data_IF_617288828595
#
_entry.id   IF_617288828595
#
_cell.length_a   1.000
_cell.length_b   1.000
_cell.length_c   1.000
_cell.angle_alpha   90.00
_cell.angle_beta   90.00
_cell.angle_gamma   90.00
#
_symmetry.space_group_name_H-M   'P 1'
#
loop_
_entity.id
_entity.type
_entity.pdbx_description
1 polymer ?
#
# COMPACT_ATOMS: atom_id res chain seq x y z
N UNK A 1 -0.58 7.94 37.33
CA UNK A 1 -1.19 6.36 37.33
C UNK A 1 -2.57 6.25 37.56
N UNK A 2 -3.39 6.13 37.09
CA UNK A 2 -5.12 6.51 37.30
C UNK A 2 -5.27 5.38 38.23
N UNK A 3 -5.64 4.88 39.44
CA UNK A 3 -6.15 4.20 39.82
C UNK A 3 -7.51 3.90 40.31
N UNK A 4 -8.41 2.78 40.19
CA UNK A 4 -9.80 2.45 40.34
C UNK A 4 -9.67 2.40 41.66
N UNK A 5 -11.28 3.88 42.13
CA UNK A 5 -12.05 3.63 43.27
C UNK A 5 -12.81 2.40 43.52
N UNK A 6 -12.38 1.95 44.75
CA UNK A 6 -13.12 1.13 45.57
C UNK A 6 -13.60 1.72 46.76
N UNK A 7 -14.90 1.83 47.24
CA UNK A 7 -15.87 2.15 48.55
C UNK A 7 -17.05 1.88 48.08
N UNK A 8 -17.81 1.35 49.37
CA UNK A 8 -19.01 0.51 49.07
C UNK A 8 -19.86 1.77 50.16
N UNK A 9 -20.82 1.41 49.57
CA UNK A 9 -22.07 2.24 50.74
C UNK A 9 -23.18 1.80 49.63
N UNK A 10 -24.11 1.07 50.38
CA UNK A 10 -25.33 0.22 49.92
C UNK A 10 -26.46 1.67 49.90
N UNK A 11 -27.64 1.36 49.10
CA UNK A 11 -28.95 2.05 49.40
C UNK A 11 -28.75 3.70 48.52
N UNK A 12 -29.46 3.77 47.62
CA UNK A 12 -31.21 4.02 47.18
C UNK A 12 -31.60 3.98 45.97
N UNK A 13 -32.78 3.24 45.59
CA UNK A 13 -33.34 3.11 44.11
C UNK A 13 -34.12 4.70 43.94
N UNK A 14 -33.06 4.91 43.17
CA UNK A 14 -33.45 6.34 41.72
C UNK A 14 -33.33 5.82 40.64
N UNK A 15 -34.11 5.31 39.85
CA UNK A 15 -33.81 4.76 38.26
C UNK A 15 -34.00 6.77 37.77
N UNK A 16 -32.97 6.83 38.07
CA UNK A 16 -32.61 8.44 37.06
C UNK A 16 -32.56 8.00 35.38
N UNK A 17 -33.49 8.79 34.93
CA UNK A 17 -32.76 8.47 33.48
C UNK A 17 -31.64 8.82 32.77
N UNK A 18 -30.81 8.12 32.66
CA UNK A 18 -29.33 7.75 32.18
C UNK A 18 -29.64 8.82 30.73
N UNK A 19 -29.84 9.93 30.62
CA UNK A 19 -29.78 10.74 29.33
C UNK A 19 -28.44 10.29 28.44
N UNK A 20 -29.30 9.93 27.85
CA UNK A 20 -27.72 9.49 26.35
C UNK A 20 -26.95 10.41 26.36
N UNK A 21 -25.86 10.48 26.01
CA UNK A 21 -25.09 11.53 25.93
C UNK A 21 -25.01 11.64 24.36
N UNK A 22 -24.80 12.77 23.97
CA UNK A 22 -25.05 12.96 22.37
C UNK A 22 -23.99 12.45 21.83
N UNK A 23 -23.88 12.25 20.84
CA UNK A 23 -23.29 11.47 19.78
C UNK A 23 -21.89 11.84 19.78
N UNK A 24 -21.53 13.53 19.39
CA UNK A 24 -20.71 14.24 19.25
C UNK A 24 -19.84 14.20 21.17
N UNK A 25 -20.22 13.98 21.95
CA UNK A 25 -19.70 13.95 23.10
C UNK A 25 -18.10 13.28 23.65
N UNK A 26 -17.59 14.03 23.74
CA UNK A 26 -15.87 13.22 23.95
C UNK A 26 -15.96 12.91 25.53
N UNK A 27 -17.13 12.62 26.46
CA UNK A 27 -16.91 11.68 27.28
C UNK A 27 -18.20 11.35 27.62
N UNK A 28 -18.14 10.21 26.44
CA UNK A 28 -19.61 9.39 26.83
C UNK A 28 -19.48 8.59 28.38
N UNK A 29 -20.29 7.46 28.34
CA UNK A 29 -20.28 6.41 29.32
C UNK A 29 -19.47 5.56 28.82
N UNK A 30 -19.37 4.66 29.67
CA UNK A 30 -18.58 3.23 28.92
C UNK A 30 -19.07 2.57 28.60
N UNK A 31 -20.45 2.11 28.44
CA UNK A 31 -21.49 1.74 27.69
C UNK A 31 -21.35 2.00 26.44
N UNK A 32 -21.69 3.54 26.22
CA UNK A 32 -21.99 4.43 24.77
C UNK A 32 -20.80 4.10 23.93
N UNK A 33 -19.34 4.35 25.65
CA UNK A 33 -18.49 4.29 24.44
C UNK A 33 -17.95 2.60 23.60
N UNK A 34 -18.37 1.62 24.48
CA UNK A 34 -18.66 0.13 24.09
C UNK A 34 -19.23 -0.05 22.60
N UNK A 35 -20.55 0.54 22.55
CA UNK A 35 -21.75 0.21 21.78
C UNK A 35 -21.21 1.23 20.18
N UNK A 36 -20.35 2.63 20.82
CA UNK A 36 -19.84 3.57 19.56
C UNK A 36 -18.51 2.64 18.62
N UNK A 37 -17.73 2.10 19.57
CA UNK A 37 -16.58 1.64 19.27
C UNK A 37 -17.22 -0.04 18.41
N UNK A 38 -18.01 -0.79 19.18
CA UNK A 38 -18.26 -1.70 18.44
C UNK A 38 -18.94 -1.50 16.94
N UNK A 39 -19.86 0.35 16.57
CA UNK A 39 -20.17 0.36 15.57
C UNK A 39 -18.93 0.43 14.52
N UNK A 40 -18.14 1.71 15.05
CA UNK A 40 -16.93 1.67 14.33
C UNK A 40 -16.23 0.62 13.29
N UNK A 41 -16.21 -0.90 14.72
CA UNK A 41 -15.48 -2.07 13.86
C UNK A 41 -16.47 -1.97 13.12
N UNK A 42 -17.58 -2.73 13.04
CA UNK A 42 -18.39 -3.09 12.36
C UNK A 42 -18.30 -2.80 10.60
N UNK A 43 -18.22 -0.81 11.02
CA UNK A 43 -18.23 -0.32 9.53
C UNK A 43 -16.62 -0.32 9.05
N UNK A 44 -15.73 -0.74 9.47
CA UNK A 44 -14.21 -0.75 8.61
C UNK A 44 -14.79 -2.54 8.60
N UNK A 45 -15.40 -3.36 8.92
CA UNK A 45 -15.01 -4.72 8.91
C UNK A 45 -15.42 -5.02 7.59
N UNK A 46 -17.32 -4.02 7.42
CA UNK A 46 -17.90 -3.95 6.29
C UNK A 46 -17.60 -3.63 5.03
N UNK A 47 -16.74 -2.52 5.27
CA UNK A 47 -15.92 -2.15 4.21
C UNK A 47 -14.68 -2.53 3.47
N UNK A 48 -14.31 -3.12 4.37
CA UNK A 48 -13.33 -3.80 3.88
C UNK A 48 -13.42 -5.26 3.09
N UNK A 49 -12.54 -5.54 1.68
CA UNK A 49 -13.35 -7.16 1.09
C UNK A 49 -12.01 -7.96 1.92
N UNK A 50 -12.70 -8.88 2.39
CA UNK A 50 -11.96 -10.25 2.77
C UNK A 50 -10.89 -9.59 3.86
N UNK A 51 -11.70 -8.95 5.26
CA UNK A 51 -11.10 -8.84 6.53
C UNK A 51 -9.93 -9.67 7.20
N UNK A 52 -10.48 -10.93 7.16
CA UNK A 52 -9.73 -12.12 7.65
C UNK A 52 -8.50 -12.20 6.77
N UNK A 53 -8.67 -11.78 5.30
CA UNK A 53 -7.63 -11.92 4.67
C UNK A 53 -5.95 -11.32 4.52
N UNK A 54 -6.69 -10.44 5.07
CA UNK A 54 -6.11 -8.52 5.21
C UNK A 54 -5.41 -8.84 6.68
N UNK A 55 -5.71 -9.91 7.86
CA UNK A 55 -5.25 -9.96 8.78
C UNK A 55 -5.54 -8.65 9.78
N UNK A 56 -7.13 -8.32 9.42
CA UNK A 56 -7.66 -7.04 10.78
C UNK A 56 -8.10 -7.72 11.90
N UNK A 57 -7.90 -7.68 12.93
CA UNK A 57 -7.94 -8.30 14.03
C UNK A 57 -9.74 -7.64 14.21
N UNK A 58 -10.45 -8.54 14.60
CA UNK A 58 -12.09 -8.49 14.38
C UNK A 58 -12.81 -8.56 15.81
N UNK A 59 -11.66 -9.38 16.99
CA UNK A 59 -12.22 -9.48 18.16
C UNK A 59 -11.55 -8.57 19.19
N UNK A 60 -11.25 -7.21 18.23
CA UNK A 60 -10.62 -6.40 19.10
C UNK A 60 -11.29 -4.94 19.06
N UNK A 61 -10.73 -3.29 19.94
CA UNK A 61 -11.17 -2.49 19.15
C UNK A 61 -11.07 -1.75 17.89
N UNK A 62 -12.24 -0.88 17.65
CA UNK A 62 -12.03 0.02 16.46
C UNK A 62 -10.81 0.44 15.71
N UNK A 63 -9.94 0.59 16.87
CA UNK A 63 -8.85 1.45 17.25
C UNK A 63 -7.55 0.45 16.72
N UNK A 64 -7.96 -0.84 17.13
CA UNK A 64 -6.72 -1.91 16.76
C UNK A 64 -7.22 -2.25 15.42
N UNK A 65 -8.30 -2.71 15.03
CA UNK A 65 -8.29 -2.75 13.45
C UNK A 65 -7.93 -1.66 12.26
N UNK A 66 -8.21 -0.48 12.75
CA UNK A 66 -7.87 0.58 12.15
C UNK A 66 -6.38 0.97 12.58
N UNK A 67 -5.99 0.28 13.05
CA UNK A 67 -4.26 0.96 13.04
C UNK A 67 -3.65 -0.70 12.40
N UNK A 68 -4.17 -1.72 12.47
CA UNK A 68 -4.04 -3.03 11.30
C UNK A 68 -3.93 -2.72 10.18
N UNK A 69 -5.46 -1.94 9.57
CA UNK A 69 -5.14 -1.37 8.51
C UNK A 69 -3.97 -0.65 7.95
N UNK A 70 -4.06 0.27 9.15
CA UNK A 70 -2.72 2.00 8.91
C UNK A 70 -1.91 0.80 8.76
N UNK A 71 -1.00 0.00 9.71
CA UNK A 71 0.18 -0.69 9.16
C UNK A 71 0.20 -1.60 8.55
N UNK A 72 -0.92 -2.04 8.00
CA UNK A 72 -0.67 -2.97 6.72
C UNK A 72 -0.59 -2.19 5.20
N UNK A 73 -1.75 -1.26 4.76
CA UNK A 73 -2.08 -0.02 4.26
C UNK A 73 -1.95 0.95 4.43
N UNK A 74 -1.80 2.17 5.70
CA UNK A 74 -2.17 3.09 5.48
C UNK A 74 0.13 3.24 6.09
N UNK A 75 0.34 3.23 4.96
CA UNK A 75 1.19 3.77 4.31
C UNK A 75 1.11 3.25 3.08
N UNK A 76 0.11 3.91 1.71
CA UNK A 76 -0.04 4.14 0.63
C UNK A 76 0.91 3.64 -0.50
N UNK A 77 2.48 3.72 0.15
CA UNK A 77 3.60 3.18 -0.50
C UNK A 77 3.94 2.32 -0.42
N UNK A 78 4.59 0.99 0.17
CA UNK A 78 5.27 -0.13 -0.24
C UNK A 78 4.22 -1.04 -0.69
N UNK A 79 2.97 -1.32 -0.60
CA UNK A 79 2.49 -2.44 -1.51
C UNK A 79 2.19 -1.89 -2.99
N UNK A 80 1.68 -0.59 -2.83
CA UNK A 80 1.30 0.25 -3.94
C UNK A 80 2.62 -0.10 -5.11
N UNK A 81 3.90 0.36 -4.24
CA UNK A 81 5.21 0.62 -4.82
C UNK A 81 5.25 -1.04 -5.65
N UNK A 82 5.13 -1.87 -4.13
CA UNK A 82 5.56 -3.52 -5.38
C UNK A 82 4.25 -4.03 -6.03
N UNK A 83 3.47 -3.34 -6.21
CA UNK A 83 2.43 -3.49 -6.97
C UNK A 83 2.62 -2.96 -8.42
N UNK A 84 3.27 -1.46 -8.55
CA UNK A 84 3.15 -0.70 -9.78
C UNK A 84 4.61 -1.34 -9.72
N UNK A 85 6.19 -1.71 -9.13
CA UNK A 85 7.22 -2.34 -9.43
C UNK A 85 6.74 -3.44 -10.50
N UNK A 86 5.79 -4.28 -9.76
CA UNK A 86 5.64 -5.98 -10.15
C UNK A 86 5.22 -6.04 -11.47
N UNK A 87 4.71 -4.59 -12.30
CA UNK A 87 3.90 -4.28 -13.37
C UNK A 87 5.09 -3.38 -14.21
N UNK A 88 5.82 -3.03 -13.43
CA UNK A 88 6.56 -2.54 -14.80
C UNK A 88 7.10 -3.88 -14.91
N UNK A 89 8.08 -4.74 -14.03
CA UNK A 89 8.85 -5.85 -14.24
C UNK A 89 7.96 -6.74 -15.23
N UNK A 90 6.46 -6.84 -15.62
CA UNK A 90 5.53 -8.16 -15.95
C UNK A 90 5.32 -6.90 -17.40
N UNK A 91 6.27 -5.89 -17.96
CA UNK A 91 5.75 -5.02 -19.11
C UNK A 91 6.73 -6.19 -20.46
N UNK A 92 6.45 -6.51 -21.66
CA UNK A 92 6.44 -7.58 -22.27
C UNK A 92 6.96 -6.98 -23.75
N UNK A 93 8.19 -6.47 -24.64
CA UNK A 93 7.86 -6.26 -26.10
C UNK A 93 7.84 -7.25 -26.77
N UNK A 94 6.29 -6.91 -27.78
CA UNK A 94 5.57 -8.39 -28.75
C UNK A 94 6.31 -8.04 -30.17
N UNK A 95 6.70 -9.04 -30.84
CA UNK A 95 7.20 -8.46 -32.02
C UNK A 95 5.90 -8.15 -32.48
N UNK A 96 5.96 -6.78 -33.62
CA UNK A 96 5.07 -6.07 -33.63
C UNK A 96 4.45 -4.97 -33.60
N UNK A 97 5.25 -4.43 -32.32
CA UNK A 97 4.60 -3.41 -31.33
C UNK A 97 5.94 -2.39 -31.99
N UNK A 98 5.43 -1.20 -31.62
CA UNK A 98 5.75 0.36 -31.58
C UNK A 98 6.85 0.56 -30.42
N UNK A 99 8.20 0.32 -31.03
CA UNK A 99 9.04 0.09 -29.57
C UNK A 99 9.52 1.59 -28.85
N UNK A 100 8.67 3.05 -29.62
CA UNK A 100 8.49 4.19 -28.58
C UNK A 100 7.64 4.08 -27.88
N UNK A 101 6.53 3.64 -28.38
CA UNK A 101 5.33 3.48 -27.34
C UNK A 101 5.86 2.51 -26.14
N UNK A 102 6.00 1.56 -26.59
CA UNK A 102 6.86 0.21 -25.32
C UNK A 102 7.99 1.00 -24.55
N UNK A 103 8.88 1.83 -24.97
CA UNK A 103 9.34 2.40 -23.82
C UNK A 103 8.71 3.40 -23.15
N UNK A 104 7.61 4.40 -23.82
CA UNK A 104 6.87 5.34 -23.09
C UNK A 104 5.97 4.72 -21.82
N UNK A 105 5.33 3.76 -22.28
CA UNK A 105 4.80 2.87 -21.17
C UNK A 105 5.58 2.33 -20.58
N UNK A 106 6.79 2.08 -20.52
CA UNK A 106 7.97 1.62 -19.43
C UNK A 106 7.97 3.15 -18.29
N UNK A 107 8.36 3.92 -19.03
CA UNK A 107 8.72 5.07 -18.48
C UNK A 107 7.94 5.55 -17.32
N UNK A 108 6.27 6.00 -18.04
CA UNK A 108 5.02 5.79 -17.16
C UNK A 108 4.97 4.81 -16.15
N UNK A 109 4.61 3.92 -16.08
CA UNK A 109 4.95 2.62 -15.26
C UNK A 109 5.91 3.38 -14.23
N UNK A 110 6.88 3.44 -14.71
CA UNK A 110 8.37 3.59 -13.44
C UNK A 110 8.01 4.85 -12.61
N UNK A 111 7.44 5.69 -13.38
CA UNK A 111 6.91 7.59 -12.68
C UNK A 111 6.26 6.83 -11.88
N UNK A 112 4.88 5.90 -11.83
CA UNK A 112 4.00 5.37 -10.98
C UNK A 112 4.49 4.80 -9.90
N UNK A 113 5.60 3.91 -10.28
CA UNK A 113 6.21 3.16 -8.90
C UNK A 113 6.85 4.25 -7.69
N UNK A 114 7.46 4.72 -8.61
CA UNK A 114 8.30 6.16 -8.06
C UNK A 114 7.00 6.53 -6.93
N UNK A 115 6.00 7.39 -7.40
CA UNK A 115 5.72 8.40 -7.07
C UNK A 115 4.73 7.60 -5.72
N UNK A 116 4.72 6.32 -6.22
CA UNK A 116 4.32 5.51 -4.85
C UNK A 116 5.59 4.89 -3.80
N UNK A 117 6.79 5.15 -3.73
CA UNK A 117 7.74 4.91 -3.16
C UNK A 117 8.93 3.82 -3.40
N UNK A 118 8.18 3.04 -4.60
CA UNK A 118 9.57 2.18 -5.55
C UNK A 118 10.53 2.68 -5.29
N UNK A 119 12.00 2.47 -4.75
CA UNK A 119 13.17 2.70 -4.93
C UNK A 119 14.18 2.06 -5.94
N UNK A 120 13.19 2.38 -7.60
CA UNK A 120 14.07 2.20 -8.59
C UNK A 120 14.59 3.00 -9.18
N UNK A 121 16.32 2.77 -9.49
CA UNK A 121 17.40 3.98 -9.83
C UNK A 121 17.48 3.37 -11.42
N UNK A 122 18.49 3.89 -11.82
CA UNK A 122 18.47 3.81 -13.40
C UNK A 122 19.18 2.85 -13.87
N UNK A 123 19.58 1.91 -13.05
CA UNK A 123 20.55 1.00 -13.29
C UNK A 123 19.44 -0.40 -13.05
N UNK A 124 18.72 -0.29 -12.28
CA UNK A 124 17.54 -1.16 -11.94
C UNK A 124 16.48 -1.08 -13.19
N UNK A 125 16.12 0.24 -13.76
CA UNK A 125 14.95 0.63 -15.04
C UNK A 125 16.06 0.13 -16.33
N UNK A 126 17.58 0.40 -16.53
CA UNK A 126 17.58 0.01 -17.28
C UNK A 126 18.09 -1.95 -17.74
N UNK A 127 18.26 -2.32 -16.37
CA UNK A 127 17.98 -3.57 -16.44
C UNK A 127 16.76 -4.53 -17.33
N UNK A 128 15.24 -3.95 -16.38
CA UNK A 128 14.45 -4.08 -16.83
C UNK A 128 14.08 -3.59 -18.12
N UNK A 129 14.48 -2.55 -18.83
CA UNK A 129 14.07 -2.48 -20.10
C UNK A 129 14.88 -3.55 -21.00
N UNK A 130 16.04 -3.92 -20.32
CA UNK A 130 16.43 -5.09 -21.14
C UNK A 130 15.75 -6.16 -20.97
N UNK A 131 15.37 -6.73 -19.78
CA UNK A 131 14.18 -7.75 -19.90
C UNK A 131 13.25 -7.84 -20.27
N UNK A 132 12.98 -6.76 -20.45
CA UNK A 132 11.22 -6.53 -21.79
C UNK A 132 11.44 -6.82 -23.11
N UNK A 133 12.67 -6.93 -23.39
CA UNK A 133 12.69 -7.22 -25.07
C UNK A 133 12.75 -9.04 -25.56
N UNK A 134 12.23 -9.18 -26.06
CA UNK A 134 12.29 -10.47 -26.73
C UNK A 134 13.88 -11.13 -27.51
N UNK A 135 14.14 -12.47 -26.95
CA UNK A 135 15.75 -12.84 -26.52
C UNK A 135 15.79 -12.37 -28.03
N UNK A 136 15.28 -12.75 -29.39
CA UNK A 136 15.64 -12.38 -30.72
C UNK A 136 15.93 -11.28 -31.02
N UNK A 137 15.46 -9.69 -29.96
CA UNK A 137 16.25 -8.93 -30.37
C UNK A 137 17.32 -8.56 -29.21
N UNK A 138 17.23 -9.05 -28.38
CA UNK A 138 18.59 -9.03 -27.54
C UNK A 138 19.56 -9.60 -28.16
N UNK A 139 19.70 -11.05 -28.76
CA UNK A 139 21.13 -11.17 -29.96
C UNK A 139 21.46 -10.04 -30.50
N UNK A 140 20.22 -9.24 -30.87
CA UNK A 140 20.98 -8.53 -32.49
C UNK A 140 21.73 -7.16 -31.80
N UNK A 141 21.23 -6.96 -30.67
CA UNK A 141 21.73 -5.64 -30.04
C UNK A 141 22.94 -5.89 -29.36
N UNK A 142 23.16 -6.68 -28.75
CA UNK A 142 24.20 -7.16 -27.92
C UNK A 142 25.31 -7.77 -29.17
N UNK A 143 24.96 -8.35 -30.08
CA UNK A 143 25.94 -8.73 -31.70
C UNK A 143 26.58 -7.63 -31.70
N UNK A 144 25.41 -6.60 -32.19
CA UNK A 144 26.28 -4.86 -32.99
C UNK A 144 27.13 -4.29 -31.74
N UNK A 145 26.75 -4.22 -30.41
CA UNK A 145 27.52 -3.61 -29.56
C UNK A 145 29.23 -4.49 -29.35
N UNK A 146 29.11 -5.40 -29.28
CA UNK A 146 30.47 -6.30 -29.16
C UNK A 146 31.19 -6.11 -30.57
N UNK A 147 30.59 -6.17 -31.48
CA UNK A 147 31.30 -5.83 -32.63
C UNK A 147 31.44 -4.49 -33.33
N UNK A 148 31.56 -3.09 -32.95
CA UNK A 148 32.09 -1.94 -32.54
C UNK A 148 33.06 -2.06 -31.94
N UNK A 149 34.27 -2.20 -33.47
CA UNK A 149 35.65 -1.98 -32.79
C UNK A 149 35.48 -0.38 -33.01
N UNK A 150 36.33 0.62 -32.06
CA UNK A 150 36.33 1.80 -32.37
C UNK A 150 36.99 1.98 -33.41
N UNK A 151 36.87 2.84 -34.36
CA UNK A 151 38.01 3.01 -35.22
C UNK A 151 38.76 3.76 -34.74
N UNK A 152 40.09 3.82 -34.85
CA UNK A 152 41.23 4.64 -34.70
C UNK A 152 41.12 5.50 -35.06
N UNK A 153 40.88 6.90 -34.08
CA UNK A 153 41.32 8.12 -34.68
C UNK A 153 42.72 8.94 -34.93
N UNK A 154 43.11 8.67 -36.36
CA UNK A 154 44.42 8.65 -36.20
C UNK A 154 45.08 10.35 -35.92
N UNK A 155 45.14 10.64 -35.29
CA UNK A 155 45.41 12.05 -35.16
C UNK A 155 47.08 11.89 -36.03
N UNK A 156 46.96 13.27 -37.40
CA UNK A 156 47.40 13.91 -37.87
C UNK A 156 48.31 14.75 -37.22
#
# INVERSE_FOLDING_TARGET
MIQKPENNAETDTKKGEVKATEWSSRTPSIEEWEERDAWALGLIIYNTKNPIGLGIKMDGTAAEAWNTLKENYGEFSEIAAMMAEKRLCATEFTDGMDFTKHIEDLREKWKSATEKGAVIDDAAFQNILIASLPESLMRNFVWEAFSYTPTQVDFQ
#
